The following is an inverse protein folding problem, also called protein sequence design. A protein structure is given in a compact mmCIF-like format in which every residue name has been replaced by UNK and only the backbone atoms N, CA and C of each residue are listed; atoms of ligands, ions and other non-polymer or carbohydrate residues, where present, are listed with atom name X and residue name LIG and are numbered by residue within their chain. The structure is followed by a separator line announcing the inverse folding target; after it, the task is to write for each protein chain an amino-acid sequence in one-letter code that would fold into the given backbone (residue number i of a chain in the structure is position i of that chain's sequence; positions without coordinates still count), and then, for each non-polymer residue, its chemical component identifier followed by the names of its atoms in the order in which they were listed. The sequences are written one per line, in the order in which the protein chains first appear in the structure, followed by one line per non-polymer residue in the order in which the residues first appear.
data_IF_174651178223
#
_entry.id   IF_174651178223
#
_cell.length_a   1.000
_cell.length_b   1.000
_cell.length_c   1.000
_cell.angle_alpha   90.00
_cell.angle_beta   90.00
_cell.angle_gamma   90.00
#
_symmetry.space_group_name_H-M   'P 1'
#
loop_
_entity.id
_entity.type
_entity.pdbx_description
1 polymer ?
#
# COMPACT_ATOMS: atom_id res chain seq x y z
N UNK A 1 -8.06 -25.18 -2.35
CA UNK A 1 -8.69 -24.10 -1.56
C UNK A 1 -7.88 -22.77 -1.90
N UNK A 2 -8.77 -21.83 -2.57
CA UNK A 2 -8.16 -20.57 -2.58
C UNK A 2 -7.72 -19.26 -1.68
N UNK A 3 -6.62 -18.95 -2.14
CA UNK A 3 -5.87 -17.82 -1.40
C UNK A 3 -5.63 -16.68 -2.06
N UNK A 4 -5.78 -15.69 -1.31
CA UNK A 4 -4.98 -14.35 -1.60
C UNK A 4 -3.69 -13.66 -1.11
N UNK A 5 -2.65 -13.82 -1.99
CA UNK A 5 -1.50 -13.35 -1.69
C UNK A 5 -1.59 -11.91 -0.90
N UNK A 6 -1.17 -11.78 0.59
CA UNK A 6 -0.33 -10.88 0.96
C UNK A 6 0.76 -9.83 0.36
N UNK A 7 0.83 -8.28 0.51
CA UNK A 7 2.46 -7.68 0.19
C UNK A 7 3.57 -8.68 1.09
N UNK A 8 3.35 -9.33 1.87
CA UNK A 8 4.13 -9.77 2.86
C UNK A 8 5.31 -10.91 2.25
N UNK A 9 3.98 -11.68 1.27
CA UNK A 9 4.87 -12.69 0.67
C UNK A 9 5.13 -12.34 -1.19
N UNK A 10 6.01 -11.90 -1.67
CA UNK A 10 6.26 -11.40 -2.47
C UNK A 10 6.94 -12.75 -3.36
N UNK A 11 7.47 -13.92 -3.15
CA UNK A 11 7.82 -15.18 -3.53
C UNK A 11 6.57 -15.98 -3.70
N UNK A 12 5.62 -15.45 -3.49
CA UNK A 12 4.19 -15.93 -3.87
C UNK A 12 3.52 -16.17 -4.90
N UNK A 13 3.85 -14.50 -5.59
CA UNK A 13 3.35 -13.58 -6.23
C UNK A 13 2.88 -12.39 -5.91
N UNK A 14 2.11 -11.78 -7.03
CA UNK A 14 1.63 -10.40 -6.60
C UNK A 14 0.75 -10.42 -5.51
N UNK A 15 0.77 -9.13 -4.67
CA UNK A 15 -0.41 -8.70 -3.75
C UNK A 15 -1.80 -8.67 -4.51
N UNK A 16 -2.37 -9.64 -3.74
CA UNK A 16 -4.03 -9.41 -4.54
C UNK A 16 -4.37 -10.65 -5.37
N UNK A 17 -3.70 -11.09 -5.66
CA UNK A 17 -3.33 -12.26 -6.90
C UNK A 17 -3.75 -13.79 -5.99
N UNK A 18 -5.23 -14.31 -6.41
CA UNK A 18 -5.20 -15.72 -6.46
C UNK A 18 -4.89 -16.84 -6.26
N UNK A 19 -4.10 -17.50 -5.48
CA UNK A 19 -3.36 -19.14 -5.73
C UNK A 19 -4.44 -20.17 -4.75
N UNK A 20 -4.29 -20.95 -5.78
CA UNK A 20 -4.39 -22.74 -4.87
C UNK A 20 -3.50 -23.33 -4.18
N UNK A 21 -3.85 -23.45 -2.68
CA UNK A 21 -2.79 -24.22 -1.94
C UNK A 21 -3.14 -25.36 -0.82
N UNK A 22 -2.45 -26.34 -0.93
CA UNK A 22 -2.43 -27.48 0.00
C UNK A 22 -3.05 -27.18 1.49
N UNK A 23 -4.04 -27.71 2.58
CA UNK A 23 -4.33 -27.39 3.44
C UNK A 23 -3.14 -27.36 4.35
N UNK A 24 -2.67 -27.97 4.40
CA UNK A 24 -0.66 -27.78 5.31
C UNK A 24 -0.41 -25.99 4.67
N UNK A 25 0.01 -26.18 3.44
CA UNK A 25 0.89 -25.34 3.49
C UNK A 25 0.10 -23.66 3.12
N UNK A 26 -1.24 -24.13 3.26
CA UNK A 26 -1.98 -22.24 3.53
C UNK A 26 -1.80 -22.24 4.94
N UNK A 27 -2.25 -22.97 5.76
CA UNK A 27 -2.16 -22.97 7.37
C UNK A 27 -1.20 -22.10 7.75
N UNK A 28 0.28 -23.02 6.86
CA UNK A 28 1.60 -22.48 7.38
C UNK A 28 1.82 -20.89 7.17
N UNK A 29 0.63 -20.60 5.40
CA UNK A 29 1.39 -19.26 4.83
C UNK A 29 0.51 -18.19 5.88
N UNK A 30 -0.91 -19.13 6.61
CA UNK A 30 -1.90 -17.74 7.02
C UNK A 30 -0.75 -17.38 8.36
N UNK A 31 -0.54 -18.33 9.42
CA UNK A 31 0.37 -18.16 10.17
C UNK A 31 1.68 -17.07 10.14
N UNK A 32 1.97 -17.15 8.82
CA UNK A 32 3.22 -15.94 8.71
C UNK A 32 2.44 -14.85 7.94
N UNK A 33 1.47 -14.75 7.65
CA UNK A 33 0.14 -13.66 7.18
C UNK A 33 0.78 -13.51 6.16
N UNK A 34 1.34 -14.17 5.47
CA UNK A 34 1.26 -14.09 4.07
C UNK A 34 0.16 -14.17 3.01
N UNK A 35 -0.75 -15.37 3.53
CA UNK A 35 -1.72 -15.23 2.38
C UNK A 35 -3.43 -15.68 3.10
N UNK A 36 -4.49 -14.98 3.01
CA UNK A 36 -5.41 -14.86 3.43
C UNK A 36 -6.81 -15.44 2.59
N UNK A 37 -7.55 -16.06 3.12
CA UNK A 37 -8.89 -16.47 2.83
C UNK A 37 -9.21 -15.74 1.78
N UNK A 38 -9.81 -15.79 0.65
CA UNK A 38 -10.57 -14.95 -0.13
C UNK A 38 -12.27 -14.59 0.49
N UNK A 39 -12.59 -13.40 1.11
CA UNK A 39 -13.68 -13.04 1.60
C UNK A 39 -14.70 -13.16 0.46
N UNK A 40 -15.56 -13.95 0.26
CA UNK A 40 -16.50 -13.88 -0.70
C UNK A 40 -17.42 -13.03 -0.65
N UNK A 41 -17.24 -12.01 -1.85
CA UNK A 41 -16.96 -11.12 -2.68
C UNK A 41 -17.47 -9.84 -2.30
N UNK A 42 -16.50 -8.87 -1.64
CA UNK A 42 -16.78 -7.43 -0.78
C UNK A 42 -17.93 -6.97 -2.00
N UNK A 43 -18.89 -6.72 -1.89
CA UNK A 43 -19.30 -5.44 -2.15
C UNK A 43 -18.66 -4.12 -1.99
N UNK A 44 -18.34 -3.80 -2.76
CA UNK A 44 -17.25 -2.45 -3.18
C UNK A 44 -15.78 -2.79 -3.10
N UNK A 45 -15.16 -2.49 -3.92
CA UNK A 45 -13.49 -2.48 -4.14
C UNK A 45 -12.81 -1.53 -3.35
N UNK A 46 -12.63 -1.78 -1.79
CA UNK A 46 -11.85 -1.22 -1.57
C UNK A 46 -10.25 -1.27 -1.80
N UNK A 47 -10.06 -1.29 -3.15
CA UNK A 47 -8.56 -1.15 -3.57
C UNK A 47 -7.84 0.01 -2.81
N UNK A 48 -6.79 0.11 -1.21
CA UNK A 48 -6.23 0.76 -1.10
C UNK A 48 -4.71 0.44 -1.53
N UNK A 49 -4.48 0.10 -3.17
CA UNK A 49 -3.35 0.50 -2.91
C UNK A 49 -3.31 2.18 -3.37
N UNK A 50 -2.63 2.74 -2.72
CA UNK A 50 -2.20 4.17 -2.84
C UNK A 50 -0.97 4.18 -2.22
N UNK A 51 -0.15 3.71 -2.91
CA UNK A 51 1.27 3.91 -3.28
C UNK A 51 1.15 4.83 -4.48
N UNK A 52 1.26 5.80 -3.75
CA UNK A 52 1.74 7.53 -4.71
C UNK A 52 1.36 8.84 -3.64
N UNK A 53 2.95 8.88 -3.08
CA UNK A 53 3.08 10.08 -2.31
C UNK A 53 4.59 10.88 -2.83
N UNK A 54 4.77 10.67 -3.77
CA UNK A 54 6.11 11.54 -4.40
C UNK A 54 5.05 12.68 -4.84
N UNK A 55 4.83 14.03 -4.21
CA UNK A 55 4.38 15.38 -4.87
C UNK A 55 4.80 15.94 -3.52
N UNK A 56 6.12 16.33 -3.67
CA UNK A 56 6.35 18.03 -4.09
C UNK A 56 6.08 18.82 -2.46
N UNK A 57 6.66 18.39 -1.18
CA UNK A 57 7.03 19.40 -0.64
C UNK A 57 7.76 20.59 -0.97
N UNK A 58 7.96 21.50 -1.99
CA UNK A 58 8.17 22.96 -2.03
C UNK A 58 7.31 23.35 -0.37
N UNK A 59 7.69 23.24 0.61
CA UNK A 59 7.43 24.04 1.59
C UNK A 59 8.52 25.07 1.69
N UNK A 60 8.07 26.42 0.59
CA UNK A 60 8.15 27.78 1.07
C UNK A 60 8.57 28.49 2.26
N UNK A 61 9.51 28.78 2.26
CA UNK A 61 10.38 29.06 3.66
C UNK A 61 9.82 30.94 3.63
N UNK A 62 10.11 31.44 4.52
CA UNK A 62 9.15 32.45 5.15
C UNK A 62 9.48 33.55 4.24
N UNK A 63 8.07 34.66 4.11
CA UNK A 63 8.82 35.72 2.85
C UNK A 63 9.81 36.75 3.87
N UNK A 64 10.74 36.51 3.45
CA UNK A 64 11.82 37.63 3.73
C UNK A 64 11.46 39.03 2.98
N UNK A 65 10.70 39.55 4.04
CA UNK A 65 10.25 41.04 4.44
C UNK A 65 11.33 41.71 3.25
N UNK A 66 11.04 42.31 2.31
CA UNK A 66 11.65 43.09 1.56
C UNK A 66 11.67 44.33 2.53
N UNK A 67 13.06 45.14 3.05
CA UNK A 67 13.14 46.58 3.18
C UNK A 67 13.05 47.25 2.06
N UNK A 68 11.77 47.76 2.27
CA UNK A 68 11.18 49.23 1.93
C UNK A 68 12.20 50.55 1.67
N UNK A 69 12.09 50.67 0.17
CA UNK A 69 12.88 51.47 -0.18
C UNK A 69 12.41 52.98 0.68
N UNK A 70 13.27 53.60 0.96
CA UNK A 70 13.35 55.05 1.79
C UNK A 70 14.51 55.42 1.51
N UNK A 71 15.20 56.23 0.02
CA UNK A 71 14.79 57.58 0.01
C UNK A 71 16.54 58.21 0.30
N UNK A 72 16.92 58.89 -0.85
CA UNK A 72 18.13 59.27 -1.16
C UNK A 72 18.80 59.86 -2.75
#
# INVERSE_FOLDING_TARGET
MEFVVTHRAPHLGAAGTALELTPSQAAYERLRGHVVEPAAPPSSPKAAVSKTRATKVQKEGPPLRSPKGEEG
#
